data_IF_017875106067
#
_entry.id   IF_017875106067
#
_cell.length_a   1.000
_cell.length_b   1.000
_cell.length_c   1.000
_cell.angle_alpha   90.00
_cell.angle_beta   90.00
_cell.angle_gamma   90.00
#
_symmetry.space_group_name_H-M   'P 1'
#
loop_
_entity.id
_entity.type
_entity.pdbx_description
1 polymer ?
#
# COMPACT_ATOMS: atom_id res chain seq x y z
N UNK A 1 -17.56 0.01 -6.31
CA UNK A 1 -17.81 0.35 -5.33
C UNK A 1 -16.82 0.63 -4.55
N UNK A 2 -16.43 1.82 -4.05
CA UNK A 2 -15.77 1.74 -2.64
C UNK A 2 -15.43 0.94 -1.89
N UNK A 3 -14.25 0.42 -1.31
CA UNK A 3 -14.18 -0.38 -0.64
C UNK A 3 -13.39 -0.13 0.34
N UNK A 4 -12.85 -0.29 2.00
CA UNK A 4 -12.33 -0.40 2.24
C UNK A 4 -11.44 -1.56 2.69
N UNK A 5 -10.04 -2.05 2.82
CA UNK A 5 -9.80 -3.30 2.59
C UNK A 5 -8.64 -3.79 3.48
N UNK A 6 -8.20 -4.39 4.23
CA UNK A 6 -6.98 -5.13 4.86
C UNK A 6 -5.90 -5.46 4.13
N UNK A 7 -4.57 -4.50 3.87
CA UNK A 7 -3.60 -5.37 3.16
C UNK A 7 -3.34 -6.60 3.50
N UNK A 8 -3.61 -7.46 4.64
CA UNK A 8 -3.88 -8.71 4.91
C UNK A 8 -4.71 -9.40 3.66
N UNK A 9 -6.08 -8.87 3.66
CA UNK A 9 -6.93 -9.66 2.78
C UNK A 9 -6.08 -9.54 1.39
N UNK A 10 -5.62 -8.49 0.74
CA UNK A 10 -5.29 -7.76 -0.46
C UNK A 10 -4.16 -9.04 -0.90
N UNK A 11 -3.75 -9.54 0.15
CA UNK A 11 -2.51 -10.26 -0.29
C UNK A 11 -2.94 -11.82 -0.18
N UNK A 12 -4.44 -11.84 0.23
CA UNK A 12 -4.65 -13.58 0.04
C UNK A 12 -5.39 -13.75 -1.10
N UNK A 13 -5.73 -12.25 -1.85
CA UNK A 13 -6.70 -12.22 -3.65
C UNK A 13 -5.07 -13.03 -4.61
N UNK A 14 -5.94 -14.13 -4.91
CA UNK A 14 -5.34 -14.34 -6.25
C UNK A 14 -5.25 -13.10 -7.56
N UNK A 15 -4.14 -12.64 -7.57
CA UNK A 15 -4.45 -11.87 -9.48
C UNK A 15 -4.18 -12.72 -10.40
N UNK A 16 -4.99 -12.14 -11.29
CA UNK A 16 -5.58 -12.55 -12.25
C UNK A 16 -5.25 -11.81 -14.06
N UNK A 17 -4.52 -11.84 -14.39
CA UNK A 17 -4.00 -11.60 -15.36
C UNK A 17 -4.62 -11.70 -16.75
N UNK A 18 -5.47 -11.21 -17.70
CA UNK A 18 -5.86 -11.44 -19.31
C UNK A 18 -6.05 -12.80 -19.60
N UNK A 19 -4.70 -13.32 -19.38
CA UNK A 19 -4.09 -15.30 -19.67
C UNK A 19 -3.84 -15.79 -18.60
N UNK A 20 -4.45 -15.43 -17.37
CA UNK A 20 -4.66 -16.48 -16.24
C UNK A 20 -3.86 -16.07 -14.96
N UNK A 21 -4.04 -16.99 -14.26
CA UNK A 21 -2.78 -16.76 -12.57
C UNK A 21 -1.35 -16.16 -12.87
N UNK A 22 -1.50 -15.26 -12.25
CA UNK A 22 -0.02 -14.69 -11.27
C UNK A 22 0.52 -15.22 -10.71
N UNK A 23 0.25 -15.39 -9.63
CA UNK A 23 0.15 -15.36 -8.27
C UNK A 23 -0.75 -14.73 -7.15
N UNK A 24 0.07 -14.23 -5.91
CA UNK A 24 -0.27 -13.77 -4.89
C UNK A 24 0.92 -12.53 -4.50
N UNK A 25 -0.30 -11.49 -3.81
CA UNK A 25 0.74 -10.23 -2.89
C UNK A 25 1.45 -10.55 -1.87
N UNK A 26 2.45 -10.12 -1.93
CA UNK A 26 3.17 -10.21 -0.37
C UNK A 26 3.46 -9.15 0.26
N UNK A 27 3.47 -8.37 -0.39
CA UNK A 27 3.40 -6.68 0.61
C UNK A 27 3.09 -5.77 -0.22
N UNK A 28 2.73 -4.42 -0.01
CA UNK A 28 2.69 -3.10 -0.73
C UNK A 28 3.54 -2.24 -0.77
N UNK A 29 3.70 -1.43 -1.75
CA UNK A 29 5.34 -0.28 -1.15
C UNK A 29 4.06 0.70 -1.42
N UNK A 30 4.22 1.99 -0.67
CA UNK A 30 3.37 2.88 -0.22
C UNK A 30 4.26 3.86 0.46
N UNK A 31 3.72 5.42 0.00
CA UNK A 31 4.45 6.27 -0.34
C UNK A 31 4.51 7.23 0.91
N UNK A 32 5.51 7.43 2.46
CA UNK A 32 5.20 7.81 3.53
C UNK A 32 4.30 8.99 3.78
N UNK A 33 4.25 10.21 2.51
CA UNK A 33 4.25 11.11 2.74
C UNK A 33 2.60 11.17 2.07
N UNK A 34 2.40 10.50 1.01
CA UNK A 34 0.71 10.52 0.89
C UNK A 34 0.04 9.55 1.52
N UNK A 35 0.53 8.40 1.63
CA UNK A 35 -0.14 7.05 1.69
C UNK A 35 -0.20 6.18 0.78
N UNK A 36 0.02 7.02 -0.36
CA UNK A 36 -0.60 6.65 -1.72
C UNK A 36 0.37 4.58 -1.67
N UNK A 37 -0.32 3.76 -1.68
CA UNK A 37 -0.04 2.45 -2.52
C UNK A 37 0.65 3.11 -3.90
N UNK A 38 1.65 2.56 -4.27
CA UNK A 38 2.74 2.64 -5.43
C UNK A 38 3.18 1.15 -6.11
N UNK A 39 3.26 0.22 -5.37
CA UNK A 39 2.92 -1.20 -6.03
C UNK A 39 2.40 -1.94 -5.18
N UNK A 40 2.32 -3.31 -5.62
CA UNK A 40 2.13 -4.72 -4.68
C UNK A 40 3.47 -5.75 -5.39
N UNK A 41 4.02 -6.07 -4.55
CA UNK A 41 4.99 -7.20 -4.59
C UNK A 41 4.49 -8.57 -4.85
N UNK A 42 4.59 -8.98 -5.81
CA UNK A 42 3.72 -9.96 -5.69
C UNK A 42 4.60 -11.58 -6.69
N UNK A 43 4.28 -12.46 -5.85
CA UNK A 43 4.99 -13.47 -6.00
C UNK A 43 4.36 -14.30 -6.86
N UNK A 44 5.09 -14.62 -8.41
CA UNK A 44 4.45 -15.35 -9.08
C UNK A 44 4.33 -17.07 -9.01
N UNK A 45 3.40 -17.61 -9.59
CA UNK A 45 3.59 -19.04 -9.03
C UNK A 45 4.28 -20.00 -10.31
N UNK A 46 4.53 -21.19 -10.27
CA UNK A 46 5.40 -21.67 -11.32
C UNK A 46 5.47 -21.43 -12.52
N UNK A 47 5.00 -20.49 -13.20
CA UNK A 47 4.77 -20.11 -14.91
C UNK A 47 6.25 -19.32 -14.78
N UNK A 48 6.07 -18.29 -13.77
CA UNK A 48 7.76 -17.51 -13.71
C UNK A 48 8.41 -17.59 -12.75
N UNK A 49 8.80 -18.79 -12.16
CA UNK A 49 9.54 -19.80 -10.85
C UNK A 49 9.55 -19.14 -9.82
N UNK A 50 8.21 -18.74 -9.65
CA UNK A 50 8.31 -17.85 -8.11
C UNK A 50 9.28 -16.44 -7.90
N UNK A 51 9.37 -15.52 -8.88
CA UNK A 51 9.96 -14.80 -9.03
C UNK A 51 8.67 -13.21 -8.73
N UNK A 52 9.48 -12.66 -8.30
CA UNK A 52 8.71 -11.44 -7.28
C UNK A 52 9.04 -10.47 -8.95
N UNK A 53 7.57 -10.03 -8.53
CA UNK A 53 7.07 -8.52 -9.76
C UNK A 53 6.30 -7.80 -8.89
N UNK A 54 6.41 -6.44 -9.37
CA UNK A 54 5.48 -5.12 -9.20
C UNK A 54 4.39 -5.23 -10.25
N UNK A 55 3.56 -4.89 -9.29
CA UNK A 55 2.42 -4.66 -10.01
C UNK A 55 1.70 -3.08 -9.26
N UNK A 56 1.93 -2.05 -10.28
CA UNK A 56 1.57 -0.66 -9.89
C UNK A 56 -0.52 -0.85 -9.77
N UNK A 57 -0.57 -0.22 -9.00
CA UNK A 57 -2.58 0.06 -8.83
C UNK A 57 -3.09 0.45 -10.64
N UNK A 58 -2.27 1.12 -11.20
CA UNK A 58 -2.97 1.19 -12.42
C UNK A 58 -3.10 0.21 -13.35
N UNK A 59 -2.96 -0.93 -13.02
CA UNK A 59 -2.75 -2.08 -13.43
C UNK A 59 -4.31 -3.36 -12.97
N UNK A 60 -4.74 -2.73 -11.94
CA UNK A 60 -5.83 -3.02 -11.11
C UNK A 60 -7.32 -2.78 -11.81
N UNK A 61 -8.12 -3.65 -11.77
CA UNK A 61 -8.80 -3.61 -12.64
C UNK A 61 -10.09 -3.79 -11.15
N UNK A 62 -10.92 -5.41 -11.64
CA UNK A 62 -12.33 -5.54 -10.43
C UNK A 62 -11.61 -6.57 -9.55
N UNK A 63 -11.69 -6.17 -8.49
CA UNK A 63 -11.59 -7.34 -7.09
C UNK A 63 -12.99 -8.05 -7.16
N UNK A 64 -12.73 -9.19 -7.06
CA UNK A 64 -14.24 -9.91 -6.63
C UNK A 64 -14.23 -11.01 -5.63
N UNK A 65 -14.45 -10.37 -4.71
CA UNK A 65 -14.84 -10.97 -3.16
C UNK A 65 -14.84 -12.29 -3.12
N UNK A 66 -16.37 -12.73 -4.14
CA UNK A 66 -16.74 -13.99 -4.03
C UNK A 66 -15.91 -15.00 -4.35
N UNK A 67 -14.98 -14.94 -5.04
CA UNK A 67 -13.67 -15.73 -5.73
C UNK A 67 -12.69 -15.61 -5.34
N UNK A 68 -12.22 -14.61 -4.87
CA UNK A 68 -10.68 -14.10 -4.08
C UNK A 68 -9.89 -13.86 -4.63
N UNK A 69 -10.08 -12.78 -5.83
CA UNK A 69 -9.71 -12.61 -7.22
C UNK A 69 -9.51 -11.10 -7.35
N UNK A 70 -8.49 -10.83 -7.86
CA UNK A 70 -7.82 -9.37 -8.27
C UNK A 70 -7.50 -9.34 -9.68
N UNK A 71 -7.87 -8.95 -10.77
CA UNK A 71 -7.99 -8.55 -11.88
C UNK A 71 -7.31 -7.83 -12.33
N UNK A 72 -5.71 -7.94 -13.24
CA UNK A 72 -5.49 -7.09 -13.62
C UNK A 72 -5.23 -6.72 -15.18
N UNK A 73 -5.19 -5.41 -15.88
CA UNK A 73 -5.14 -5.32 -17.24
C UNK A 73 -4.17 -5.54 -18.08
N UNK A 74 -2.97 -6.75 -17.63
CA UNK A 74 -2.13 -7.18 -18.28
C UNK A 74 -1.84 -8.63 -18.43
N UNK A 75 -0.87 -8.79 -19.64
CA UNK A 75 -0.38 -10.41 -19.81
C UNK A 75 0.81 -10.86 -19.33
N UNK A 76 0.42 -12.28 -18.98
CA UNK A 76 2.11 -12.38 -18.39
C UNK A 76 3.57 -12.13 -19.11
N UNK A 77 3.04 -12.04 -20.37
CA UNK A 77 4.01 -11.95 -21.16
C UNK A 77 4.67 -10.77 -20.88
N UNK A 78 3.58 -9.50 -20.85
CA UNK A 78 3.90 -8.10 -20.24
C UNK A 78 4.83 -8.01 -18.86
N UNK A 79 4.27 -9.20 -18.14
CA UNK A 79 4.75 -8.78 -16.51
C UNK A 79 6.21 -10.00 -16.49
N UNK A 80 6.00 -10.83 -17.86
CA UNK A 80 7.67 -11.12 -17.25
C UNK A 80 8.64 -10.73 -17.65
N UNK A 81 7.93 -9.85 -19.10
CA UNK A 81 9.33 -8.57 -19.19
C UNK A 81 9.15 -7.09 -18.42
N UNK A 82 8.61 -7.36 -17.62
CA UNK A 82 9.14 -6.45 -16.53
C UNK A 82 10.29 -6.10 -16.27
N UNK A 83 11.17 -4.97 -15.96
CA UNK A 83 12.35 -4.68 -14.97
C UNK A 83 11.88 -5.75 -13.94
N UNK A 84 13.62 -6.82 -13.61
CA UNK A 84 13.57 -7.88 -12.44
C UNK A 84 13.63 -6.47 -10.95
N UNK A 85 13.40 -7.21 -10.32
CA UNK A 85 13.23 -6.28 -8.74
C UNK A 85 13.95 -7.54 -7.85
N UNK A 86 15.11 -6.89 -7.01
CA UNK A 86 15.34 -7.28 -5.98
C UNK A 86 14.55 -6.63 -4.77
N UNK A 87 13.58 -7.51 -4.17
CA UNK A 87 12.73 -6.82 -3.07
C UNK A 87 13.93 -6.52 -1.86
N UNK A 88 14.58 -7.18 -1.94
CA UNK A 88 15.49 -6.95 -0.65
C UNK A 88 16.09 -5.46 -0.59
N UNK A 89 16.01 -4.62 -1.63
CA UNK A 89 16.61 -3.57 -1.84
C UNK A 89 15.74 -2.03 -2.46
N UNK A 90 16.13 -1.12 -1.36
CA UNK A 90 14.86 0.22 -1.71
C UNK A 90 15.05 0.41 -3.49
N UNK A 91 14.13 0.41 -3.86
CA UNK A 91 13.76 0.42 -5.31
C UNK A 91 14.50 2.37 -5.43
N UNK A 92 15.06 2.25 -6.77
CA UNK A 92 15.71 3.44 -7.06
C UNK A 92 14.82 4.36 -7.93
N UNK A 93 14.71 5.47 -8.66
CA UNK A 93 14.11 6.38 -9.04
C UNK A 93 14.17 5.88 -10.82
N UNK A 94 15.39 5.46 -11.19
CA UNK A 94 15.22 4.52 -12.56
C UNK A 94 15.15 3.64 -12.97
N UNK A 95 15.04 2.65 -11.72
CA UNK A 95 14.05 1.79 -12.05
C UNK A 95 12.97 2.03 -12.38
N UNK A 96 12.00 2.91 -11.08
CA UNK A 96 10.61 3.42 -11.16
C UNK A 96 10.37 4.16 -12.77
N UNK A 97 11.10 4.58 -13.04
CA UNK A 97 11.26 5.26 -14.61
C UNK A 97 11.53 4.11 -15.87
N UNK A 98 12.60 3.20 -15.69
CA UNK A 98 11.95 2.04 -16.14
C UNK A 98 11.13 1.05 -16.36
N UNK A 99 10.43 1.18 -14.63
CA UNK A 99 9.08 0.45 -15.20
C UNK A 99 8.07 1.26 -15.65
N UNK A 100 7.76 2.35 -15.30
CA UNK A 100 6.60 2.84 -15.83
C UNK A 100 6.77 2.89 -17.27
N UNK A 101 8.12 3.37 -18.18
CA UNK A 101 8.51 3.16 -19.34
C UNK A 101 7.41 1.69 -20.04
N UNK A 102 8.25 0.58 -19.40
CA UNK A 102 8.21 -0.71 -19.78
C UNK A 102 6.42 -0.58 -20.06
N UNK A 103 5.14 -0.14 -19.01
CA UNK A 103 4.48 -0.05 -19.18
C UNK A 103 3.57 1.01 -20.28
N UNK A 104 4.18 1.75 -20.46
CA UNK A 104 4.14 2.98 -21.48
C UNK A 104 3.01 3.53 -20.06
N UNK A 105 2.91 3.79 -18.73
CA UNK A 105 2.16 4.88 -17.87
C UNK A 105 2.80 6.43 -17.93
N UNK A 106 1.93 7.16 -17.33
CA UNK A 106 2.61 8.16 -16.73
C UNK A 106 3.40 7.61 -15.25
N UNK A 107 4.25 8.35 -14.98
CA UNK A 107 5.04 8.43 -13.75
C UNK A 107 3.85 9.17 -12.49
N UNK A 108 3.65 8.54 -11.13
CA UNK A 108 2.90 9.47 -10.18
C UNK A 108 3.42 10.79 -9.94
N UNK A 109 4.90 10.83 -10.28
CA UNK A 109 5.77 12.35 -9.94
C UNK A 109 5.62 13.24 -10.91
N UNK A 110 4.65 13.08 -12.03
CA UNK A 110 4.82 14.06 -13.33
C UNK A 110 3.51 14.76 -12.82
N UNK A 111 3.97 16.61 -13.06
CA UNK A 111 2.61 16.95 -13.36
C UNK A 111 1.65 16.51 -14.21
N UNK A 112 0.68 16.67 -14.01
CA UNK A 112 -0.70 15.71 -14.91
C UNK A 112 -2.20 15.49 -14.23
N UNK A 113 -2.74 15.88 -14.95
CA UNK A 113 -4.42 14.90 -14.22
C UNK A 113 -3.77 14.02 -13.64
N UNK A 114 -3.32 13.78 -12.41
CA UNK A 114 -2.64 12.51 -11.86
C UNK A 114 -3.98 12.08 -11.13
N UNK A 115 -4.92 11.74 -11.96
CA UNK A 115 -5.78 10.54 -11.32
C UNK A 115 -5.29 8.98 -12.17
N UNK A 116 -5.09 7.90 -11.21
CA UNK A 116 -5.00 6.33 -11.68
C UNK A 116 -5.88 6.41 -12.90
N UNK A 117 -6.77 7.00 -13.39
CA UNK A 117 -7.61 6.45 -14.22
C UNK A 117 -7.39 6.90 -15.84
N UNK A 118 -6.33 7.62 -15.81
CA UNK A 118 -5.78 8.06 -17.13
C UNK A 118 -4.59 7.36 -17.86
N UNK A 119 -5.43 6.73 -18.24
CA UNK A 119 -4.96 5.88 -19.70
C UNK A 119 -4.65 7.09 -20.86
N UNK A 120 -3.46 8.15 -20.52
CA UNK A 120 -2.84 8.71 -21.25
C UNK A 120 -1.51 7.99 -21.92
N UNK A 121 -1.68 7.28 -23.49
CA UNK A 121 -0.76 7.03 -23.86
C UNK A 121 0.38 7.88 -23.48
N UNK A 122 1.39 7.68 -22.52
CA UNK A 122 2.89 8.20 -23.03
C UNK A 122 3.51 8.51 -24.04
N UNK A 123 4.17 9.33 -24.42
CA UNK A 123 5.14 9.74 -25.82
C UNK A 123 5.70 8.48 -25.52
N UNK A 124 5.89 8.07 -26.76
CA UNK A 124 7.05 6.41 -26.91
C UNK A 124 8.61 7.19 -26.88
N UNK A 125 8.88 7.12 -25.97
CA UNK A 125 10.51 6.81 -25.96
C UNK A 125 10.80 6.00 -26.18
N UNK A 126 12.27 6.13 -26.64
CA UNK A 126 12.77 4.40 -27.46
C UNK A 126 12.75 3.23 -26.11
N UNK A 127 12.49 2.25 -26.51
CA UNK A 127 12.64 1.66 -25.42
C UNK A 127 13.73 1.12 -24.91
N UNK A 128 13.74 1.20 -23.22
CA UNK A 128 14.62 1.11 -22.65
C UNK A 128 15.42 -0.54 -22.57
N UNK A 129 17.03 -0.62 -22.94
CA UNK A 129 17.39 -2.44 -23.03
C UNK A 129 17.54 -2.28 -21.37
N UNK A 130 16.33 -3.10 -20.97
CA UNK A 130 16.45 -3.72 -19.45
C UNK A 130 18.14 -4.74 -19.35
N UNK A 131 18.61 -5.06 -20.64
CA UNK A 131 19.53 -5.55 -20.13
C UNK A 131 21.29 -5.38 -19.89
N UNK A 132 20.95 -4.08 -19.35
CA UNK A 132 21.95 -3.32 -19.28
C UNK A 132 20.92 -2.94 -17.24
N UNK A 133 22.37 -3.35 -16.56
CA UNK A 133 22.34 -3.43 -15.20
C UNK A 133 21.74 -1.96 -14.73
N UNK A 134 20.61 -1.68 -13.89
CA UNK A 134 20.29 -0.67 -13.29
C UNK A 134 21.95 -0.21 -12.56
N UNK A 135 22.21 1.16 -12.56
CA UNK A 135 23.48 1.47 -12.03
C UNK A 135 23.35 0.79 -9.89
N UNK A 136 24.17 0.26 -8.93
CA UNK A 136 23.34 -0.03 -8.12
C UNK A 136 24.08 1.12 -7.02
N UNK A 137 24.33 2.30 -7.67
CA UNK A 137 24.55 3.20 -6.69
C UNK A 137 23.08 4.77 -6.93
N UNK A 138 22.17 3.78 -8.09
CA UNK A 138 21.33 5.03 -8.24
C UNK A 138 20.66 5.37 -6.68
N UNK A 139 20.57 6.83 -7.00
CA UNK A 139 19.47 7.44 -5.45
C UNK A 139 17.77 6.67 -5.86
N UNK A 140 18.29 6.20 -4.39
CA UNK A 140 17.00 5.31 -3.94
C UNK A 140 15.65 6.36 -3.56
N UNK A 141 14.35 5.97 -3.82
CA UNK A 141 13.28 6.79 -3.57
C UNK A 141 12.66 6.74 -2.01
N UNK A 142 13.44 7.41 -1.07
CA UNK A 142 13.38 7.50 0.35
C UNK A 142 11.76 7.47 1.29
N UNK A 143 11.07 7.81 0.71
CA UNK A 143 9.83 7.92 1.01
C UNK A 143 8.85 6.60 0.11
N UNK A 144 9.38 5.39 -0.67
CA UNK A 144 8.80 4.91 -1.07
C UNK A 144 8.68 3.21 0.26
N UNK A 145 7.92 3.24 1.16
CA UNK A 145 8.36 2.42 1.83
C UNK A 145 7.64 0.63 1.64
N UNK A 146 7.88 -0.22 2.13
CA UNK A 146 7.16 -1.48 2.78
C UNK A 146 6.02 -1.93 3.94
N UNK A 147 4.86 -1.89 3.36
CA UNK A 147 4.01 -2.35 4.22
C UNK A 147 4.42 -2.97 5.59
N UNK A 148 5.30 -4.32 5.10
CA UNK A 148 6.24 -5.13 6.51
C UNK A 148 7.02 -4.05 7.08
N UNK A 149 7.65 -3.14 7.03
CA UNK A 149 8.27 -2.07 7.76
C UNK A 149 7.17 -1.39 8.63
N UNK A 150 6.34 -0.97 8.74
CA UNK A 150 5.40 -0.48 8.91
C UNK A 150 4.57 -1.21 10.40
N UNK A 151 3.97 -2.49 9.76
CA UNK A 151 3.45 -3.76 10.64
C UNK A 151 4.55 -3.70 11.64
N UNK A 152 4.04 -3.72 12.95
CA UNK A 152 4.80 -3.84 14.02
C UNK A 152 5.54 -2.65 14.78
N UNK A 153 5.19 -1.33 14.06
CA UNK A 153 6.18 -0.09 15.04
C UNK A 153 4.46 -0.14 15.46
N UNK A 154 5.59 0.32 16.79
CA UNK A 154 5.02 1.37 18.06
C UNK A 154 3.93 2.54 17.68
N UNK A 155 2.91 1.99 18.24
CA UNK A 155 2.17 3.39 18.06
C UNK A 155 2.44 4.60 19.15
N UNK A 156 2.91 5.82 19.59
CA UNK A 156 3.12 6.46 20.16
C UNK A 156 2.26 7.76 20.25
N UNK A 157 1.31 7.58 21.10
CA UNK A 157 0.65 9.29 21.58
C UNK A 157 1.30 9.89 22.33
N UNK A 158 0.68 11.52 22.53
CA UNK A 158 0.95 12.81 23.03
C UNK A 158 2.13 12.21 24.56
N UNK A 159 1.25 11.78 24.64
CA UNK A 159 1.48 10.51 26.45
C UNK A 159 2.08 9.53 26.96
N UNK A 160 2.24 9.02 25.90
CA UNK A 160 2.63 7.66 26.27
C UNK A 160 2.30 6.32 24.96
N UNK A 161 2.98 5.23 24.94
CA UNK A 161 2.84 4.17 23.99
C UNK A 161 1.44 3.64 24.34
N UNK A 162 1.05 2.90 22.64
CA UNK A 162 -0.65 2.75 23.54
C UNK A 162 -0.65 1.35 22.61
N UNK A 163 0.24 0.44 21.82
CA UNK A 163 0.12 -0.28 21.16
C UNK A 163 1.19 -0.74 19.75
N UNK A 164 0.77 -1.47 19.00
CA UNK A 164 1.49 -1.53 17.84
C UNK A 164 0.44 -1.53 16.04
N UNK A 165 1.34 -1.19 15.27
CA UNK A 165 0.24 -1.46 14.15
C UNK A 165 0.34 -2.69 13.62
N UNK A 166 -0.77 -3.15 13.29
CA UNK A 166 -1.18 -4.51 13.09
C UNK A 166 -1.37 -4.84 11.60
N UNK A 167 -2.12 -4.29 11.27
CA UNK A 167 -2.23 -4.24 9.84
C UNK A 167 -2.73 -2.40 8.89
N UNK A 168 -2.86 -2.15 7.90
CA UNK A 168 -3.29 -1.11 7.54
C UNK A 168 -4.54 -1.20 6.17
N UNK A 169 -5.22 -0.41 6.12
CA UNK A 169 -6.43 -0.85 5.53
C UNK A 169 -6.38 0.68 4.55
N UNK A 170 -6.52 -0.13 3.28
CA UNK A 170 -6.54 0.70 2.00
C UNK A 170 -7.81 1.04 1.38
N UNK A 171 -8.15 2.17 0.49
CA UNK A 171 -9.27 2.10 -0.31
C UNK A 171 -9.12 1.63 -1.52
N UNK A 172 -9.35 0.76 -2.49
CA UNK A 172 -9.55 0.02 -3.47
C UNK A 172 -9.77 1.07 -4.80
N UNK A 173 -10.02 2.28 -4.48
CA UNK A 173 -10.51 2.79 -5.55
C UNK A 173 -9.48 3.96 -5.77
N UNK A 174 -8.70 4.28 -5.05
CA UNK A 174 -7.38 5.04 -4.94
C UNK A 174 -6.57 4.82 -4.81
N UNK A 175 -6.08 3.64 -3.90
CA UNK A 175 -5.04 3.06 -3.51
C UNK A 175 -4.25 3.92 -2.36
N UNK A 176 -5.41 4.72 -1.05
CA UNK A 176 -4.46 5.08 -0.55
C UNK A 176 -4.95 4.55 0.86
N UNK A 177 -3.99 4.39 1.97
CA UNK A 177 -4.19 3.90 3.27
C UNK A 177 -4.82 5.07 3.68
N UNK A 178 -5.79 4.88 4.22
CA UNK A 178 -7.03 5.46 5.17
C UNK A 178 -6.62 5.64 6.62
N UNK A 179 -6.50 4.53 6.98
CA UNK A 179 -6.44 3.97 7.98
C UNK A 179 -5.16 3.01 8.66
N UNK A 180 -4.77 3.30 9.94
CA UNK A 180 -3.97 2.24 10.61
C UNK A 180 -4.51 1.07 11.52
N UNK A 181 -4.66 0.12 11.50
CA UNK A 181 -5.24 -1.04 12.29
C UNK A 181 -4.41 -0.88 13.02
N UNK A 182 -4.55 -0.79 15.03
CA UNK A 182 -3.63 -0.92 16.16
C UNK A 182 -4.01 -1.83 16.79
N UNK A 183 -3.21 -2.81 17.23
CA UNK A 183 -3.49 -3.73 18.25
C UNK A 183 -2.75 -2.66 19.86
N UNK A 184 -3.93 -2.56 20.33
CA UNK A 184 -3.70 -2.18 21.76
C UNK A 184 -3.45 -2.41 23.11
N UNK A 185 -3.00 -4.16 22.98
CA UNK A 185 -3.33 -5.19 23.46
C UNK A 185 -1.91 -5.28 24.57
N UNK A 186 -0.94 -4.21 24.88
CA UNK A 186 0.03 -4.02 26.00
C UNK A 186 -0.59 -2.66 26.92
N UNK A 187 -2.02 -2.80 26.61
CA UNK A 187 -2.70 -1.20 27.31
C UNK A 187 -4.04 -1.58 27.46
N UNK A 188 -4.84 -1.97 26.43
CA UNK A 188 -6.09 -2.29 26.52
C UNK A 188 -6.25 -3.14 26.01
N UNK A 189 -6.29 -4.66 26.82
CA UNK A 189 -6.28 -6.13 26.23
C UNK A 189 -7.75 -6.24 25.40
N UNK A 190 -7.68 -6.74 24.28
CA UNK A 190 -8.66 -6.95 23.01
C UNK A 190 -9.23 -6.35 22.21
N UNK A 191 -8.98 -4.93 22.94
CA UNK A 191 -9.52 -3.42 21.53
C UNK A 191 -8.30 -3.47 20.58
N UNK A 192 -9.32 -3.58 19.21
CA UNK A 192 -8.63 -3.06 18.13
C UNK A 192 -9.31 -1.77 17.79
N UNK A 193 -8.44 -1.11 17.35
CA UNK A 193 -8.95 0.35 16.83
C UNK A 193 -8.16 0.65 15.24
N UNK A 194 -9.36 1.67 14.41
CA UNK A 194 -8.85 1.97 13.31
C UNK A 194 -8.04 3.61 13.58
N UNK A 195 -6.70 3.86 13.27
CA UNK A 195 -6.69 5.44 13.70
C UNK A 195 -6.30 6.03 12.13
N UNK A 196 -6.82 7.35 11.96
CA UNK A 196 -6.74 7.76 10.48
C UNK A 196 -5.24 8.09 10.40
N UNK A 197 -4.70 8.35 9.08
CA UNK A 197 -3.72 8.66 9.04
C UNK A 197 -3.18 10.26 8.73
N UNK A 198 -4.43 10.66 8.33
CA UNK A 198 -4.23 12.25 8.80
C UNK A 198 -3.92 12.61 10.42
N UNK A 199 -3.70 11.54 11.23
CA UNK A 199 -3.46 11.98 13.07
C UNK A 199 -2.34 11.40 12.95
N UNK A 200 -1.15 11.02 12.14
CA UNK A 200 -0.03 10.79 12.09
C UNK A 200 0.96 12.27 12.27
N UNK A 201 1.69 12.28 13.05
CA UNK A 201 2.87 13.33 13.36
C UNK A 201 4.21 13.10 11.58
N UNK A 202 4.51 12.23 12.45
CA UNK A 202 5.72 11.63 11.57
C UNK A 202 6.01 9.78 12.17
N UNK A 203 6.76 9.15 11.22
CA UNK A 203 7.55 8.48 11.28
C UNK A 203 8.85 7.83 11.55
N UNK A 204 9.39 7.09 13.17
CA UNK A 204 10.63 6.63 12.82
C UNK A 204 10.59 5.71 12.41
N UNK A 205 11.51 5.87 11.52
CA UNK A 205 11.92 4.07 10.54
C UNK A 205 13.22 4.02 11.71
N UNK A 206 13.88 4.48 12.13
CA UNK A 206 14.98 4.02 12.83
C UNK A 206 14.36 3.36 14.48
N UNK A 207 13.36 3.94 14.68
CA UNK A 207 13.00 3.78 16.06
C UNK A 207 11.64 2.66 15.87
N UNK A 208 11.06 2.35 14.71
CA UNK A 208 10.15 1.59 14.30
C UNK A 208 9.11 2.38 15.42
N UNK A 209 8.97 3.41 15.01
CA UNK A 209 7.53 3.81 16.11
C UNK A 209 6.95 4.77 14.78
N UNK A 210 5.85 5.25 15.27
CA UNK A 210 4.73 6.16 14.51
C UNK A 210 4.04 6.97 15.55
N UNK A 211 4.49 8.14 15.55
CA UNK A 211 4.21 9.13 16.82
C UNK A 211 3.10 9.97 15.63
N UNK A 212 1.77 10.19 17.16
CA UNK A 212 -0.04 10.36 16.26
C UNK A 212 0.32 11.79 17.25
N UNK A 213 -0.54 12.82 16.94
CA UNK A 213 -1.10 14.32 17.28
C UNK A 213 -1.99 14.05 18.31
N UNK A 214 -2.27 12.71 18.75
CA UNK A 214 -3.67 12.27 19.19
C UNK A 214 -2.90 11.71 21.17
N UNK A 215 -3.85 12.15 22.05
CA UNK A 215 -3.89 11.51 23.49
C UNK A 215 -3.97 10.04 23.86
N UNK A 216 -3.47 9.49 24.87
CA UNK A 216 -3.76 7.92 24.88
C UNK A 216 -5.22 8.09 25.18
N UNK A 217 -6.16 8.68 26.04
CA UNK A 217 -7.58 9.33 26.64
C UNK A 217 -8.09 9.06 25.36
N UNK A 218 -7.71 9.83 24.45
CA UNK A 218 -8.48 10.19 22.98
C UNK A 218 -9.03 9.09 22.09
N UNK A 219 -7.77 7.97 22.24
CA UNK A 219 -7.33 6.91 21.42
C UNK A 219 -8.02 5.90 22.02
N UNK A 220 -8.28 5.92 23.95
CA UNK A 220 -9.04 4.97 24.50
C UNK A 220 -10.24 4.44 23.84
N UNK A 221 -10.95 5.61 23.97
CA UNK A 221 -12.72 6.53 23.32
C UNK A 221 -12.87 6.22 22.20
N UNK A 222 -12.00 5.38 21.42
CA UNK A 222 -12.55 5.62 19.92
C UNK A 222 -13.07 4.18 19.95
N UNK A 223 -14.04 4.45 18.67
CA UNK A 223 -14.80 2.76 18.80
C UNK A 223 -13.65 1.70 18.27
N UNK A 224 -14.46 0.66 19.31
CA UNK A 224 -14.13 -0.32 18.62
C UNK A 224 -13.72 -1.50 17.37
N UNK A 225 -12.87 -1.93 16.30
CA UNK A 225 -13.13 -2.19 15.39
C UNK A 225 -13.44 -3.91 15.35
N UNK A 226 -13.97 -4.17 14.88
CA UNK A 226 -13.91 -5.71 14.55
C UNK A 226 -12.99 -6.45 13.45
N UNK A 227 -12.03 -6.61 12.84
CA UNK A 227 -11.30 -7.08 11.70
C UNK A 227 -11.97 -8.35 11.05
N UNK A 228 -13.48 -8.97 11.57
CA UNK A 228 -14.19 -9.35 10.90
C UNK A 228 -15.38 -8.93 10.56
N UNK A 229 -15.42 -7.75 10.37
CA UNK A 229 -16.64 -7.25 9.58
C UNK A 229 -16.20 -6.00 8.91
N UNK A 230 -16.88 -5.29 7.70
CA UNK A 230 -16.88 -4.67 6.75
C UNK A 230 -16.52 -3.17 7.42
N UNK A 231 -15.80 -2.65 6.93
CA UNK A 231 -15.80 -0.95 7.66
C UNK A 231 -17.03 -0.04 6.43
N UNK A 232 -18.12 -0.36 7.29
CA UNK A 232 -19.54 0.28 6.51
C UNK A 232 -18.91 2.54 6.93
N UNK A 233 -20.12 3.17 5.79
CA UNK A 233 -20.10 4.46 6.11
C UNK A 233 -20.43 4.89 7.69
N UNK A 234 -20.86 4.12 7.80
CA UNK A 234 -21.43 4.16 9.51
C UNK A 234 -20.97 4.70 10.21
N UNK A 235 -19.59 3.32 10.32
CA UNK A 235 -18.41 3.31 11.23
C UNK A 235 -17.52 4.46 10.66
N UNK A 236 -17.29 4.78 9.46
CA UNK A 236 -16.10 6.39 8.63
C UNK A 236 -16.73 7.57 9.80
N UNK A 237 -17.82 7.43 9.41
CA UNK A 237 -18.78 8.56 10.11
C UNK A 237 -18.62 8.83 11.50
N UNK A 238 -18.16 7.76 12.75
CA UNK A 238 -18.49 7.43 14.25
C UNK A 238 -16.87 7.77 14.05
N UNK A 239 -15.73 7.19 13.36
CA UNK A 239 -14.42 7.54 13.14
C UNK A 239 -14.35 9.11 13.49
N UNK A 240 -14.67 9.35 12.34
CA UNK A 240 -14.31 10.81 11.66
C UNK A 240 -15.56 12.11 13.13
N UNK A 241 -16.02 11.67 13.40
CA UNK A 241 -16.95 12.52 14.61
C UNK A 241 -15.65 12.36 15.89
N UNK A 242 -15.46 10.80 16.09
CA UNK A 242 -14.57 11.07 17.11
C UNK A 242 -13.23 11.90 17.27
N UNK A 243 -12.79 11.23 16.09
CA UNK A 243 -11.33 12.00 15.91
C UNK A 243 -11.80 13.54 15.60
N UNK A 244 -12.44 14.25 15.02
CA UNK A 244 -12.70 15.64 14.27
C UNK A 244 -13.04 16.72 15.72
N UNK A 245 -13.62 15.85 16.95
CA UNK A 245 -13.81 16.40 18.13
C UNK A 245 -12.64 16.48 18.85
N UNK A 246 -11.54 15.92 18.59
CA UNK A 246 -10.15 16.00 19.50
C UNK A 246 -9.03 17.08 18.51
N UNK A 247 -9.45 17.43 17.60
CA UNK A 247 -8.02 18.29 17.32
C UNK A 247 -8.33 20.06 17.58
N UNK A 248 -7.83 19.71 18.88
CA UNK A 248 -7.74 21.23 20.07
C UNK A 248 -6.41 21.01 20.53
#
# INVERSE_FOLDING_TARGET
>A
MKQLRRIHDVAELTIHAVDGDIGRAQELYFDDRSWAIRYLVVKTGGWLLGREVLLAPAAVGEIDDANGTMKVALTKERIERSPPIEVAKPLSREYEIAYFQHFQWAPYWEPGPSTWASSVPYPRTPPVNFDTALPADAPTNPHLRSSKELIGCDIRASDGVIGHVEDLIVDDQDWIVRYLQVDTKNWLPGKRILLQTMRIDHISWGEQSVAVILSRQAIESAPAYDPSQLITPAYEIQLFKHYGTQAA
#
